data_IF_582632739265
#
_entry.id   IF_582632739265
#
_cell.length_a   1.000
_cell.length_b   1.000
_cell.length_c   1.000
_cell.angle_alpha   90.00
_cell.angle_beta   90.00
_cell.angle_gamma   90.00
#
_symmetry.space_group_name_H-M   'P 1'
#
loop_
_entity.id
_entity.type
_entity.pdbx_description
1 polymer ?
#
# COMPACT_ATOMS: atom_id res chain seq x y z
N UNK A 1 -13.84 1.98 -6.51
CA UNK A 1 -13.39 0.84 -6.19
C UNK A 1 -12.71 0.43 -5.29
N UNK A 2 -13.11 0.72 -3.62
CA UNK A 2 -12.52 0.81 -2.62
C UNK A 2 -11.74 -0.83 -2.48
N UNK A 3 -11.01 -1.57 -1.92
CA UNK A 3 -10.77 -2.78 -1.54
C UNK A 3 -10.41 -4.06 -2.54
N UNK A 4 -10.10 -3.45 -3.62
CA UNK A 4 -9.77 -4.36 -5.01
C UNK A 4 -8.00 -4.36 -4.71
N UNK A 5 -8.04 -5.61 -4.42
CA UNK A 5 -6.80 -6.54 -4.54
C UNK A 5 -5.78 -5.64 -5.70
N UNK A 6 -4.66 -5.60 -5.65
CA UNK A 6 -3.59 -5.44 -6.52
C UNK A 6 -2.25 -5.75 -6.12
N UNK A 7 -1.60 -6.37 -6.49
CA UNK A 7 0.01 -6.70 -6.19
C UNK A 7 0.80 -5.61 -6.45
N UNK A 8 1.60 -5.56 -5.35
CA UNK A 8 2.99 -4.48 -5.09
C UNK A 8 3.79 -4.60 -6.38
N UNK A 9 3.98 -5.19 -7.32
CA UNK A 9 4.07 -5.39 -9.09
C UNK A 9 3.18 -3.98 -9.51
N UNK A 10 2.04 -4.68 -9.87
CA UNK A 10 1.03 -3.69 -10.61
C UNK A 10 1.15 -2.43 -9.69
N UNK A 11 1.26 -2.38 -8.77
CA UNK A 11 0.99 -1.01 -7.43
C UNK A 11 2.22 0.34 -8.33
N UNK A 12 3.53 -0.39 -7.91
CA UNK A 12 4.47 -0.01 -8.56
C UNK A 12 4.68 0.50 -10.05
N UNK A 13 4.33 -0.71 -10.77
CA UNK A 13 3.92 0.32 -12.11
C UNK A 13 2.88 1.46 -12.61
N UNK A 14 1.84 0.99 -12.00
CA UNK A 14 0.76 2.22 -11.96
C UNK A 14 1.26 3.41 -11.67
N UNK A 15 1.95 3.55 -10.43
CA UNK A 15 2.80 4.82 -10.58
C UNK A 15 3.94 5.12 -10.88
N UNK A 16 4.70 3.88 -11.50
CA UNK A 16 6.10 4.13 -12.67
C UNK A 16 5.25 4.86 -13.74
N UNK A 17 4.02 4.65 -14.36
CA UNK A 17 3.34 5.24 -15.44
C UNK A 17 2.42 6.38 -15.26
N UNK A 18 2.35 6.66 -14.05
CA UNK A 18 1.93 8.14 -14.40
C UNK A 18 0.45 8.21 -13.01
N UNK A 19 0.46 6.76 -12.19
CA UNK A 19 -1.00 6.90 -11.39
C UNK A 19 -0.76 8.18 -10.14
N UNK A 20 -1.42 9.25 -10.23
CA UNK A 20 -1.38 10.02 -9.14
C UNK A 20 -2.43 9.48 -7.85
N UNK A 21 -1.76 8.18 -6.51
CA UNK A 21 -2.82 7.91 -5.44
C UNK A 21 -3.16 9.79 -5.07
N UNK A 22 -4.41 9.51 -5.12
CA UNK A 22 -5.25 10.21 -3.94
C UNK A 22 -4.76 10.32 -2.63
N UNK A 23 -4.69 11.84 -2.01
CA UNK A 23 -4.24 11.94 -1.16
C UNK A 23 -4.70 11.48 -0.48
N UNK A 24 -4.82 11.42 1.08
CA UNK A 24 -5.15 10.21 2.11
C UNK A 24 -5.21 8.96 1.87
N UNK A 25 -4.55 8.10 1.02
CA UNK A 25 -4.45 6.52 0.58
C UNK A 25 -3.39 6.32 1.62
N UNK A 26 -3.80 4.77 1.81
CA UNK A 26 -2.90 4.05 2.87
C UNK A 26 -2.92 2.62 2.02
N UNK A 27 -1.96 2.36 2.17
CA UNK A 27 -1.69 0.46 1.54
C UNK A 27 -1.56 -0.54 2.89
N UNK A 28 -2.92 -1.29 2.50
CA UNK A 28 -3.00 -2.63 3.46
C UNK A 28 -2.73 -3.92 2.69
N UNK A 29 -2.22 -4.80 3.83
CA UNK A 29 -1.66 -5.78 3.92
C UNK A 29 -2.47 -7.15 4.65
N UNK A 30 -2.39 -8.59 4.16
CA UNK A 30 -2.71 -9.80 5.39
C UNK A 30 -1.62 -9.18 6.32
N UNK A 31 -1.90 -9.56 7.20
CA UNK A 31 -1.19 -9.80 8.54
C UNK A 31 -0.63 -10.14 8.54
N UNK A 32 -0.24 -11.48 7.74
CA UNK A 32 0.84 -13.37 7.95
C UNK A 32 2.16 -12.72 6.47
N UNK A 33 1.75 -11.36 6.18
CA UNK A 33 3.03 -10.99 5.49
C UNK A 33 4.47 -10.36 6.20
N UNK A 34 5.09 -11.21 6.31
CA UNK A 34 6.19 -10.83 7.22
C UNK A 34 7.16 -10.19 6.14
N UNK A 35 7.49 -10.65 4.63
CA UNK A 35 7.87 -9.98 3.41
C UNK A 35 7.47 -9.49 2.60
N UNK A 36 7.22 -8.54 2.13
CA UNK A 36 7.00 -7.98 0.93
C UNK A 36 7.35 -7.99 -0.58
N UNK A 37 6.80 -9.50 -0.94
CA UNK A 37 7.37 -9.76 -2.56
C UNK A 37 6.54 -8.88 -3.36
N UNK A 38 6.72 -9.16 -4.67
CA UNK A 38 6.24 -8.32 -5.95
C UNK A 38 4.92 -8.98 -5.63
N UNK A 39 4.54 -10.22 -5.56
CA UNK A 39 3.08 -11.01 -6.01
C UNK A 39 2.71 -11.06 -4.88
N UNK A 40 2.75 -9.79 -3.61
CA UNK A 40 2.22 -9.82 -2.18
C UNK A 40 0.85 -9.11 -2.99
N UNK A 41 -0.21 -9.20 -2.40
CA UNK A 41 -1.92 -8.68 -2.61
C UNK A 41 -1.98 -7.48 -1.64
N UNK A 42 -1.95 -6.48 -2.06
CA UNK A 42 -1.96 -5.08 -1.00
C UNK A 42 -3.35 -5.20 -1.35
N UNK A 43 -4.23 -4.26 -0.62
CA UNK A 43 -5.46 -2.90 -1.11
C UNK A 43 -5.30 -1.72 -0.65
N UNK A 44 -5.79 -0.54 -1.53
CA UNK A 44 -5.63 0.95 -1.59
C UNK A 44 -7.05 0.69 -0.62
N UNK A 45 -6.91 1.97 0.57
CA UNK A 45 -7.80 2.08 1.44
C UNK A 45 -7.58 3.76 2.00
N UNK A 46 -9.09 4.66 2.62
CA UNK A 46 -8.83 5.49 3.42
C UNK A 46 -7.47 5.27 4.70
N UNK A 47 -6.74 6.46 4.47
CA UNK A 47 -5.89 6.63 5.96
C UNK A 47 -6.73 6.44 6.69
N UNK A 48 -6.53 6.11 8.01
CA UNK A 48 -7.36 5.75 9.18
C UNK A 48 -7.63 7.04 10.16
N UNK A 49 -8.93 7.56 10.70
CA UNK A 49 -8.82 8.64 11.30
C UNK A 49 -8.35 8.61 12.66
N UNK A 50 -7.76 9.56 12.67
CA UNK A 50 -6.99 8.95 14.33
C UNK A 50 -8.36 9.77 15.40
N UNK A 51 -8.70 8.79 16.49
CA UNK A 51 -9.82 9.36 16.99
C UNK A 51 -9.12 9.19 18.56
N UNK A 52 -8.96 9.85 19.69
CA UNK A 52 -8.71 9.73 20.66
C UNK A 52 -7.34 8.62 20.87
N UNK A 53 -6.27 9.07 19.94
CA UNK A 53 -4.82 8.69 19.93
C UNK A 53 -5.21 7.15 19.47
N UNK A 54 -6.38 6.67 18.99
CA UNK A 54 -6.31 5.41 17.95
C UNK A 54 -6.66 5.83 16.94
N UNK A 55 -5.93 4.88 15.84
CA UNK A 55 -6.23 5.05 14.16
C UNK A 55 -7.81 3.92 14.31
N UNK A 56 -8.81 4.60 13.68
CA UNK A 56 -10.26 3.90 13.06
C UNK A 56 -9.94 3.49 12.12
N UNK A 57 -10.20 2.60 11.44
CA UNK A 57 -9.83 1.51 10.10
C UNK A 57 -11.18 1.84 9.66
N UNK A 58 -11.91 1.66 8.36
CA UNK A 58 -12.33 1.15 7.46
C UNK A 58 -13.12 0.19 7.63
N UNK A 59 -14.50 -0.02 7.93
CA UNK A 59 -14.96 -1.49 8.10
C UNK A 59 -14.36 -2.55 7.10
N UNK A 60 -13.85 -2.28 6.35
CA UNK A 60 -13.20 -2.98 5.27
C UNK A 60 -12.15 -3.66 5.87
N UNK A 61 -10.90 -2.86 6.14
CA UNK A 61 -9.66 -3.23 6.89
C UNK A 61 -10.03 -3.69 8.03
N UNK A 62 -11.15 -3.52 8.91
CA UNK A 62 -10.91 -4.48 10.14
C UNK A 62 -11.87 -5.99 9.68
N UNK A 63 -12.75 -5.62 8.70
CA UNK A 63 -13.39 -7.12 8.70
C UNK A 63 -12.43 -8.10 7.81
N UNK A 64 -11.42 -7.81 7.16
CA UNK A 64 -10.37 -8.32 6.71
C UNK A 64 -9.43 -8.84 7.58
N UNK A 65 -9.29 -8.23 8.40
CA UNK A 65 -8.13 -8.23 9.37
C UNK A 65 -7.17 -7.79 8.51
N UNK A 66 -6.64 -6.60 7.87
CA UNK A 66 -5.45 -6.04 7.62
C UNK A 66 -4.81 -5.07 8.22
N UNK A 67 -3.49 -5.12 7.89
CA UNK A 67 -2.63 -4.48 8.11
C UNK A 67 -2.22 -2.77 7.51
N UNK A 68 -2.23 -1.66 8.30
CA UNK A 68 -1.09 -0.74 7.54
C UNK A 68 0.20 -1.20 6.87
N UNK A 69 0.88 -1.18 5.86
CA UNK A 69 2.12 -1.04 5.49
C UNK A 69 2.85 0.34 5.36
N UNK A 70 2.01 0.93 4.76
CA UNK A 70 2.30 2.24 4.12
C UNK A 70 1.66 3.38 3.83
N UNK A 71 1.30 4.22 3.68
CA UNK A 71 0.94 5.71 4.71
C UNK A 71 2.05 7.10 3.00
N UNK A 72 1.05 7.52 2.85
CA UNK A 72 1.41 9.04 1.95
C UNK A 72 2.64 9.26 1.34
N UNK A 73 3.52 9.68 2.05
CA UNK A 73 5.10 10.10 1.44
C UNK A 73 6.04 9.05 1.69
N UNK A 74 5.89 8.16 2.91
CA UNK A 74 6.68 7.04 3.13
C UNK A 74 6.99 5.94 2.10
N UNK A 75 5.11 5.49 1.22
CA UNK A 75 5.06 5.39 0.18
C UNK A 75 5.28 4.84 -1.05
N UNK A 76 5.43 6.62 -1.12
CA UNK A 76 5.93 7.11 -2.48
C UNK A 76 7.82 6.90 -2.42
N UNK A 77 8.29 7.52 -1.65
CA UNK A 77 9.90 7.24 -1.07
C UNK A 77 10.04 5.70 -1.89
N UNK A 78 9.01 4.93 -0.79
CA UNK A 78 9.74 3.24 -0.72
C UNK A 78 9.59 2.70 -1.88
N UNK A 79 8.22 2.93 -2.73
CA UNK A 79 8.00 2.41 -4.56
C UNK A 79 9.16 3.09 -4.97
N UNK A 80 9.72 4.10 -5.11
CA UNK A 80 10.61 4.83 -5.72
C UNK A 80 11.84 3.92 -5.66
N UNK A 81 12.46 3.92 -4.39
CA UNK A 81 13.70 3.08 -3.90
C UNK A 81 13.55 1.55 -4.55
N UNK A 82 12.62 1.19 -3.96
CA UNK A 82 12.21 -0.61 -4.79
C UNK A 82 12.15 -0.59 -6.39
N UNK A 83 11.62 0.44 -6.71
CA UNK A 83 11.37 0.74 -8.53
C UNK A 83 13.10 0.83 -9.09
N UNK A 84 14.10 1.57 -8.49
CA UNK A 84 15.47 2.02 -8.63
C UNK A 84 16.09 0.58 -7.86
N UNK A 85 15.85 -0.34 -7.54
CA UNK A 85 16.70 -1.48 -7.07
C UNK A 85 16.03 -2.48 -8.34
N UNK A 86 15.31 -2.03 -9.61
CA UNK A 86 15.99 -2.81 -10.29
C UNK A 86 17.04 -2.60 -11.55
N UNK A 87 18.18 -2.76 -10.54
CA UNK A 87 19.24 -2.77 -11.39
C UNK A 87 19.52 -3.44 -12.54
N UNK A 88 20.03 -2.93 -13.68
CA UNK A 88 20.40 -3.34 -15.25
C UNK A 88 21.02 -4.56 -14.86
N UNK A 89 20.63 -5.75 -15.48
CA UNK A 89 21.75 -6.79 -15.44
C UNK A 89 22.05 -6.58 -17.01
N UNK A 90 23.23 -6.72 -16.48
CA UNK A 90 24.86 -6.58 -17.13
C UNK A 90 24.24 -6.62 -18.67
#
# INVERSE_FOLDING_TARGET
>A
MWGSPITVADLIDCIQFGATLKDNLCLCVNNDVDVIAAETICYLDYYPEVVNDKGVYSEFVAFKGLQLLYYEQQFNDVLMNASSQKKPWK
#
